data_IF_918039132113
#
_entry.id   IF_918039132113
#
_cell.length_a   1.000
_cell.length_b   1.000
_cell.length_c   1.000
_cell.angle_alpha   90.00
_cell.angle_beta   90.00
_cell.angle_gamma   90.00
#
_symmetry.space_group_name_H-M   'P 1'
#
loop_
_entity.id
_entity.type
_entity.pdbx_description
1 polymer ?
#
# COMPACT_ATOMS: atom_id res chain seq x y z
N UNK A 1 -11.88 -10.73 0.29
CA UNK A 1 -10.79 -9.89 -0.39
C UNK A 1 -9.97 -8.95 0.75
N UNK A 2 -10.73 -8.71 1.55
CA UNK A 2 -9.62 -7.46 2.62
C UNK A 2 -8.67 -8.34 3.35
N UNK A 3 -9.08 -9.47 3.60
CA UNK A 3 -8.03 -10.73 4.53
C UNK A 3 -6.91 -10.97 3.87
N UNK A 4 -7.11 -10.98 2.38
CA UNK A 4 -6.61 -11.97 1.78
C UNK A 4 -5.56 -11.21 1.09
N UNK A 5 -6.07 -9.49 0.26
CA UNK A 5 -4.95 -8.96 -0.57
C UNK A 5 -4.94 -7.49 0.11
N UNK A 6 -5.78 -6.93 1.18
CA UNK A 6 -5.73 -5.58 1.73
C UNK A 6 -4.83 -5.98 2.62
N UNK A 7 -4.10 -6.71 2.68
CA UNK A 7 -3.30 -7.08 4.14
C UNK A 7 -1.81 -6.80 3.68
N UNK A 8 -1.89 -7.03 2.15
CA UNK A 8 -0.11 -6.41 1.43
C UNK A 8 -0.19 -4.94 1.60
N UNK A 9 -1.39 -4.73 1.04
CA UNK A 9 -1.33 -2.97 0.54
C UNK A 9 -0.99 -2.36 1.94
N UNK A 10 -1.75 -2.72 3.29
CA UNK A 10 -1.75 -2.18 4.37
C UNK A 10 -0.12 -1.83 4.74
N UNK A 11 0.85 -3.29 4.55
CA UNK A 11 1.96 -3.56 5.07
C UNK A 11 2.96 -3.01 4.14
N UNK A 12 2.91 -2.54 2.93
CA UNK A 12 3.12 -1.76 1.62
C UNK A 12 2.88 0.18 2.40
N UNK A 13 1.97 0.23 2.65
CA UNK A 13 1.49 1.41 3.20
C UNK A 13 2.43 1.78 4.46
N UNK A 14 2.60 1.12 5.22
CA UNK A 14 3.00 1.43 6.40
C UNK A 14 4.63 1.28 6.57
N UNK A 15 5.25 0.65 5.23
CA UNK A 15 6.24 0.60 5.31
C UNK A 15 6.70 2.05 4.52
N UNK A 16 6.03 2.60 3.49
CA UNK A 16 6.11 4.07 2.64
C UNK A 16 5.49 5.25 3.77
N UNK A 17 4.71 4.89 4.56
CA UNK A 17 4.10 6.03 5.25
C UNK A 17 4.45 6.47 6.58
N UNK A 18 4.96 5.53 7.24
CA UNK A 18 4.56 5.16 8.50
C UNK A 18 3.42 4.26 9.61
N UNK A 19 3.48 4.06 10.79
CA UNK A 19 2.40 3.07 11.70
C UNK A 19 1.07 3.98 10.82
N UNK A 20 -0.22 2.93 10.70
CA UNK A 20 -1.41 3.17 10.48
C UNK A 20 -2.08 3.26 12.67
N UNK A 21 -2.75 4.38 12.54
CA UNK A 21 -3.11 4.78 14.35
C UNK A 21 -4.41 4.63 14.34
N UNK A 22 -5.25 5.14 13.81
CA UNK A 22 -6.61 4.87 13.34
C UNK A 22 -7.53 4.61 11.78
N UNK A 23 -8.51 3.99 11.66
CA UNK A 23 -9.37 3.87 10.33
C UNK A 23 -10.58 4.04 10.70
N UNK A 24 -10.95 4.86 9.41
CA UNK A 24 -12.44 4.55 9.14
C UNK A 24 -12.33 4.02 7.67
N UNK A 25 -13.59 2.86 7.54
CA UNK A 25 -13.98 2.14 6.20
C UNK A 25 -15.44 2.02 5.68
N UNK A 26 -15.96 1.60 5.05
CA UNK A 26 -17.04 1.02 4.44
C UNK A 26 -16.62 -0.39 3.87
N UNK A 27 -17.60 -1.58 3.39
CA UNK A 27 -17.53 -2.25 2.67
C UNK A 27 -18.60 -2.44 1.67
N UNK A 28 -18.65 -3.56 0.91
CA UNK A 28 -19.72 -3.85 -0.03
C UNK A 28 -19.10 -5.08 -0.64
N UNK A 29 -20.45 -5.66 -0.75
CA UNK A 29 -20.45 -7.18 -2.00
C UNK A 29 -21.73 -7.02 -2.55
N UNK A 30 -22.42 -5.85 -3.53
CA UNK A 30 -22.82 -5.38 -3.99
C UNK A 30 -22.93 -5.78 -5.47
N UNK A 31 -21.68 -6.20 -5.91
CA UNK A 31 -20.99 -6.77 -7.22
C UNK A 31 -21.31 -7.65 -7.58
N UNK A 32 -20.83 -8.56 -6.40
CA UNK A 32 -20.83 -10.00 -6.51
C UNK A 32 -22.20 -10.66 -5.93
N UNK A 33 -23.05 -10.08 -4.71
CA UNK A 33 -23.41 -10.62 -4.12
C UNK A 33 -22.97 -11.63 -2.85
N UNK A 34 -21.87 -11.67 -3.12
CA UNK A 34 -21.41 -13.19 -1.87
C UNK A 34 -21.52 -12.72 -0.54
N UNK A 35 -21.42 -13.73 0.77
CA UNK A 35 -21.26 -13.30 1.62
C UNK A 35 -20.15 -12.34 2.28
N UNK A 36 -19.12 -12.04 1.38
CA UNK A 36 -17.97 -11.61 1.62
C UNK A 36 -17.76 -10.29 1.06
N UNK A 37 -16.95 -9.52 1.61
CA UNK A 37 -16.94 -7.59 0.52
C UNK A 37 -16.28 -8.20 -0.91
N UNK A 38 -17.14 -7.16 -1.92
CA UNK A 38 -15.77 -7.66 -3.36
C UNK A 38 -15.46 -5.87 -3.09
N UNK A 39 -15.59 -4.95 -2.71
CA UNK A 39 -15.08 -3.58 -2.56
C UNK A 39 -15.19 -2.85 -1.26
N UNK A 40 -13.96 -2.09 -0.37
CA UNK A 40 -13.45 -1.98 0.33
C UNK A 40 -13.56 -0.16 0.05
N UNK A 41 -13.58 0.99 0.93
CA UNK A 41 -12.89 2.00 0.83
C UNK A 41 -12.53 2.74 2.10
N UNK A 42 -11.75 3.37 1.97
CA UNK A 42 -11.16 3.84 3.44
C UNK A 42 -10.20 4.97 4.02
N UNK A 43 -10.57 5.35 5.20
CA UNK A 43 -9.77 6.75 5.30
C UNK A 43 -8.49 6.04 6.26
N UNK A 44 -7.28 6.42 5.80
CA UNK A 44 -6.23 6.08 7.04
C UNK A 44 -5.43 7.06 7.63
N UNK A 45 -4.70 7.42 9.11
CA UNK A 45 -4.39 8.05 9.50
C UNK A 45 -2.92 7.88 10.53
N UNK A 46 -2.33 8.01 9.59
CA UNK A 46 -0.59 7.50 10.34
C UNK A 46 -0.22 8.33 11.34
N UNK A 47 0.70 8.08 12.22
CA UNK A 47 1.24 8.25 13.55
C UNK A 47 1.80 9.27 13.34
N UNK A 48 2.59 9.66 12.23
CA UNK A 48 3.10 11.21 11.93
C UNK A 48 1.89 12.14 11.54
N UNK A 49 0.82 12.24 11.38
CA UNK A 49 -0.37 13.13 11.13
C UNK A 49 -0.79 12.79 9.54
N UNK A 50 0.11 12.17 8.91
CA UNK A 50 -0.13 12.02 7.51
C UNK A 50 -1.85 11.20 7.35
N UNK A 51 -2.75 11.56 6.49
CA UNK A 51 -4.07 11.06 6.14
C UNK A 51 -3.41 10.16 4.69
N UNK A 52 -4.32 9.38 4.44
CA UNK A 52 -4.63 8.00 3.38
C UNK A 52 -5.61 8.61 2.77
N UNK A 53 -5.98 7.85 1.34
CA UNK A 53 -7.16 7.22 1.19
C UNK A 53 -7.25 6.22 0.65
N UNK A 54 -7.60 4.80 0.58
CA UNK A 54 -7.65 3.83 -0.21
C UNK A 54 -8.92 2.92 -0.64
N UNK A 55 -9.28 2.49 -1.70
CA UNK A 55 -9.91 1.68 -2.41
C UNK A 55 -9.34 0.80 -2.72
N UNK A 56 -10.32 -0.63 -2.62
CA UNK A 56 -9.58 -2.22 -2.93
C UNK A 56 -11.01 -2.74 -3.38
N UNK A 57 -10.99 -3.30 -4.53
CA UNK A 57 -11.93 -4.43 -5.37
C UNK A 57 -11.52 -5.29 -5.57
N UNK A 58 -11.97 -6.26 -5.81
CA UNK A 58 -11.73 -7.79 -6.74
C UNK A 58 -12.65 -8.01 -7.85
N UNK A 59 -13.66 -7.03 -7.82
CA UNK A 59 -15.05 -6.94 -8.48
C UNK A 59 -14.61 -5.48 -9.74
N UNK A 60 -14.26 -4.69 -9.37
CA UNK A 60 -14.16 -3.04 -10.20
C UNK A 60 -13.22 -3.70 -11.71
N UNK A 61 -13.13 -3.04 -13.04
CA UNK A 61 -11.96 -3.22 -13.87
C UNK A 61 -11.35 -1.98 -13.90
N UNK A 62 -10.38 -2.31 -13.22
CA UNK A 62 -9.09 -1.09 -13.53
C UNK A 62 -7.71 -1.26 -13.42
N UNK A 63 -6.86 -0.27 -13.99
CA UNK A 63 -5.30 -0.78 -14.32
C UNK A 63 -4.76 -0.61 -13.49
N UNK A 64 -5.27 -0.39 -12.23
CA UNK A 64 -4.16 0.47 -11.26
C UNK A 64 -3.51 -0.55 -9.98
N UNK A 65 -3.75 -1.69 -10.07
CA UNK A 65 -3.53 -2.74 -9.16
C UNK A 65 -2.38 -2.83 -9.41
N UNK A 66 -1.65 -3.44 -8.08
CA UNK A 66 -0.29 -4.33 -8.21
C UNK A 66 0.61 -4.99 -9.09
N UNK A 67 -0.46 -6.09 -9.29
CA UNK A 67 -0.18 -6.74 -10.39
C UNK A 67 -0.25 -6.37 -12.08
N UNK A 68 -0.81 -5.53 -12.30
CA UNK A 68 -0.76 -4.91 -13.55
C UNK A 68 0.11 -3.70 -13.27
N UNK A 69 0.45 -3.36 -12.53
CA UNK A 69 1.62 -2.11 -12.50
C UNK A 69 3.00 -2.35 -12.37
N UNK A 70 3.17 -3.26 -11.24
CA UNK A 70 4.89 -3.79 -10.93
C UNK A 70 5.54 -4.32 -11.89
N UNK A 71 4.48 -5.65 -12.16
CA UNK A 71 5.59 -6.51 -13.41
C UNK A 71 6.19 -7.67 -13.04
N UNK A 72 6.19 -7.55 -11.83
CA UNK A 72 6.94 -8.42 -11.03
C UNK A 72 5.96 -9.97 -11.48
N UNK A 73 4.91 -10.27 -11.10
CA UNK A 73 4.41 -11.51 -12.14
C UNK A 73 4.51 -11.75 -13.33
N UNK A 74 5.20 -12.17 -14.54
CA UNK A 74 4.78 -12.10 -15.59
C UNK A 74 3.50 -12.60 -16.44
N UNK A 75 3.06 -13.51 -15.79
CA UNK A 75 1.65 -13.67 -15.79
C UNK A 75 0.60 -12.79 -16.21
N UNK A 76 0.66 -11.59 -15.44
CA UNK A 76 -0.34 -10.82 -15.57
C UNK A 76 0.52 -9.51 -16.36
N UNK A 77 -0.39 -8.99 -17.66
CA UNK A 77 -0.04 -8.26 -19.02
C UNK A 77 -0.27 -6.52 -18.06
N UNK A 78 1.33 -6.18 -17.74
CA UNK A 78 1.38 -5.36 -17.72
C UNK A 78 0.89 -3.66 -17.89
N UNK A 79 0.87 -2.60 -16.98
CA UNK A 79 0.26 -1.42 -17.53
C UNK A 79 1.34 -0.63 -16.89
N UNK A 80 1.57 1.20 -17.82
CA UNK A 80 2.11 1.87 -17.64
C UNK A 80 1.16 2.93 -16.46
N UNK A 81 0.97 2.07 -15.45
CA UNK A 81 0.43 2.88 -14.52
C UNK A 81 0.74 3.12 -13.08
N UNK A 82 0.29 3.58 -11.72
CA UNK A 82 0.74 3.41 -10.90
C UNK A 82 -0.69 2.96 -10.17
N UNK A 83 -0.53 2.43 -8.45
CA UNK A 83 -1.15 1.89 -7.24
C UNK A 83 -1.18 2.68 -6.32
N UNK A 84 0.21 3.24 -6.08
CA UNK A 84 0.07 4.15 -5.00
C UNK A 84 0.71 5.48 -5.36
N UNK A 85 -0.06 6.67 -4.53
CA UNK A 85 0.30 8.31 -5.23
C UNK A 85 1.06 8.47 -3.69
N UNK A 86 1.79 9.19 -3.43
CA UNK A 86 2.58 9.54 -1.78
C UNK A 86 2.82 10.95 -2.18
N UNK A 87 2.11 11.84 -1.03
CA UNK A 87 2.84 13.28 -1.53
C UNK A 87 3.10 13.47 0.27
N UNK A 88 4.11 14.55 0.17
CA UNK A 88 4.80 14.96 0.79
C UNK A 88 4.66 16.92 1.17
N UNK A 89 5.62 17.36 1.64
CA UNK A 89 5.78 19.00 1.67
C UNK A 89 6.93 19.17 1.16
N UNK A 90 8.12 17.88 0.86
CA UNK A 90 9.40 17.97 0.09
C UNK A 90 8.76 17.26 -1.53
N UNK A 91 7.41 16.94 -2.05
CA UNK A 91 7.45 16.26 -3.51
C UNK A 91 6.17 15.18 -3.50
N UNK A 92 6.37 15.03 -4.39
CA UNK A 92 5.35 13.60 -4.62
C UNK A 92 6.32 12.15 -5.40
N UNK A 93 5.59 11.07 -5.26
CA UNK A 93 6.32 9.82 -5.43
C UNK A 93 4.82 8.81 -5.87
N UNK A 94 5.00 8.38 -7.43
CA UNK A 94 4.19 7.67 -7.86
C UNK A 94 4.87 6.36 -7.49
N UNK A 95 3.99 5.12 -7.20
CA UNK A 95 5.08 3.73 -6.80
C UNK A 95 3.51 2.45 -7.63
N UNK A 96 4.58 1.83 -8.20
CA UNK A 96 5.79 1.17 -8.43
C UNK A 96 6.53 1.84 -9.59
N UNK A 97 5.63 2.77 -10.18
CA UNK A 97 6.19 3.62 -11.56
C UNK A 97 7.41 4.53 -11.14
N UNK A 98 7.79 5.36 -9.87
CA UNK A 98 8.94 5.76 -9.10
C UNK A 98 8.83 7.50 -10.22
N UNK A 99 7.55 7.93 -10.61
CA UNK A 99 7.75 9.11 -10.97
C UNK A 99 7.76 9.98 -10.06
N UNK A 100 8.80 11.05 -9.43
CA UNK A 100 8.77 11.73 -8.58
C UNK A 100 8.98 13.05 -8.77
N UNK A 101 8.36 14.05 -8.03
CA UNK A 101 7.46 15.06 -8.46
C UNK A 101 8.09 16.31 -7.61
N UNK A 102 8.75 17.63 -7.60
CA UNK A 102 9.22 18.51 -6.68
C UNK A 102 9.82 19.61 -7.36
N UNK A 103 9.38 20.60 -6.50
CA UNK A 103 9.70 21.88 -6.91
C UNK A 103 11.06 22.61 -6.91
N UNK A 104 11.71 23.05 -7.81
CA UNK A 104 13.31 23.84 -8.01
C UNK A 104 13.00 25.30 -6.97
N UNK A 105 11.76 25.72 -6.88
CA UNK A 105 12.15 26.62 -5.74
C UNK A 105 10.72 26.90 -5.10
N UNK A 106 10.35 28.14 -4.09
CA UNK A 106 9.18 28.26 -3.12
C UNK A 106 7.76 29.01 -3.88
N UNK A 107 6.84 27.99 -3.45
CA UNK A 107 5.39 28.82 -3.99
C UNK A 107 4.76 27.62 -4.99
N UNK A 108 3.61 28.38 -5.14
CA UNK A 108 2.49 27.67 -5.98
C UNK A 108 3.13 28.09 -7.80
N UNK A 109 3.77 29.46 -7.96
CA UNK A 109 4.35 29.71 -9.21
C UNK A 109 5.41 29.26 -9.52
N UNK A 110 6.44 28.40 -9.10
CA UNK A 110 6.88 27.55 -9.50
C UNK A 110 6.73 26.70 -9.98
N UNK A 111 6.56 26.27 -11.83
CA UNK A 111 7.00 24.88 -12.41
C UNK A 111 7.32 23.83 -11.25
N UNK A 112 6.32 22.44 -11.08
CA UNK A 112 6.78 21.86 -10.90
C UNK A 112 7.71 20.59 -11.76
N UNK A 113 8.47 19.83 -11.34
CA UNK A 113 9.69 19.10 -12.27
C UNK A 113 8.86 17.41 -11.92
N UNK A 114 9.37 16.66 -12.90
CA UNK A 114 8.94 15.07 -12.41
C UNK A 114 10.25 14.37 -13.08
N UNK A 115 10.88 13.34 -12.64
CA UNK A 115 11.93 12.45 -12.56
C UNK A 115 11.48 11.40 -12.52
N UNK A 116 11.76 9.94 -14.02
CA UNK A 116 11.44 9.24 -13.25
C UNK A 116 12.96 8.29 -12.77
N UNK A 117 12.82 7.19 -11.44
CA UNK A 117 13.36 6.86 -11.20
C UNK A 117 13.45 5.44 -11.89
N UNK A 118 14.36 4.62 -12.28
CA UNK A 118 14.84 3.40 -13.04
C UNK A 118 15.49 2.66 -11.52
N UNK A 119 14.61 1.80 -11.18
CA UNK A 119 15.01 0.66 -10.76
C UNK A 119 15.41 -0.68 -11.49
N UNK A 120 16.70 -1.36 -11.04
CA UNK A 120 16.97 -2.60 -11.75
C UNK A 120 16.21 -3.53 -11.44
N UNK A 121 15.28 -4.15 -12.49
CA UNK A 121 14.49 -5.34 -12.51
C UNK A 121 15.05 -6.25 -11.40
N UNK A 122 14.20 -7.20 -10.45
CA UNK A 122 14.92 -8.09 -9.68
C UNK A 122 13.79 -9.23 -9.52
N UNK A 123 13.84 -10.40 -9.39
CA UNK A 123 12.73 -11.44 -8.86
C UNK A 123 13.04 -11.10 -7.43
N UNK A 124 11.43 -11.17 -6.98
CA UNK A 124 10.86 -10.43 -5.49
C UNK A 124 11.45 -11.63 -4.72
N UNK A 125 10.97 -12.63 -5.28
CA UNK A 125 11.08 -14.27 -4.18
C UNK A 125 12.38 -14.33 -4.33
N UNK A 126 13.12 -14.45 -5.63
CA UNK A 126 14.30 -14.72 -5.28
C UNK A 126 15.10 -13.96 -4.00
N UNK A 127 14.69 -12.81 -3.66
CA UNK A 127 15.55 -11.80 -3.22
C UNK A 127 15.39 -12.01 -1.53
N UNK A 128 13.80 -12.20 -1.16
CA UNK A 128 13.08 -12.87 -0.06
C UNK A 128 13.33 -14.09 0.32
N UNK A 129 14.10 -15.12 -0.60
CA UNK A 129 14.39 -16.33 -0.34
C UNK A 129 15.95 -15.89 -0.24
N UNK A 130 16.49 -14.95 -0.44
CA UNK A 130 18.49 -14.97 -0.38
C UNK A 130 18.52 -13.96 1.47
N UNK A 131 17.47 -13.09 1.20
CA UNK A 131 17.11 -12.64 2.99
C UNK A 131 16.80 -13.32 4.03
N UNK A 132 15.79 -14.36 3.60
CA UNK A 132 15.19 -15.23 4.63
C UNK A 132 16.45 -15.97 5.05
N UNK A 133 17.32 -16.87 4.04
CA UNK A 133 18.33 -17.48 4.25
C UNK A 133 19.90 -16.50 5.07
N UNK A 134 19.56 -15.03 5.00
CA UNK A 134 20.39 -14.69 5.41
C UNK A 134 20.32 -14.76 6.97
N UNK A 135 19.29 -13.91 6.97
CA UNK A 135 18.71 -13.91 8.54
C UNK A 135 18.84 -15.60 8.97
N UNK A 136 18.39 -16.37 8.82
CA UNK A 136 19.00 -17.50 9.03
C UNK A 136 20.05 -17.91 9.78
N UNK A 137 21.13 -17.02 8.90
CA UNK A 137 22.89 -17.59 9.13
C UNK A 137 23.09 -16.33 10.41
N UNK A 138 22.30 -15.32 10.74
CA UNK A 138 22.68 -14.04 11.43
C UNK A 138 23.20 -13.21 10.95
N UNK A 139 23.03 -13.17 9.47
CA UNK A 139 24.07 -12.04 8.36
C UNK A 139 23.26 -10.77 8.56
N UNK A 140 21.51 -10.98 8.43
CA UNK A 140 20.88 -9.45 8.14
C UNK A 140 19.62 -9.82 9.40
N UNK A 141 18.83 -8.55 9.91
CA UNK A 141 18.00 -8.77 10.39
C UNK A 141 16.79 -8.87 10.00
N UNK A 142 15.89 -9.33 10.09
CA UNK A 142 14.46 -9.34 9.34
C UNK A 142 14.02 -8.37 8.96
N UNK A 143 13.53 -7.46 7.84
CA UNK A 143 13.04 -6.60 7.04
C UNK A 143 11.72 -6.15 7.66
N UNK A 144 10.71 -7.48 7.74
CA UNK A 144 9.45 -7.27 8.42
C UNK A 144 9.89 -8.66 9.65
N UNK A 145 9.82 -7.98 11.29
CA UNK A 145 9.56 -9.29 12.17
C UNK A 145 8.48 -9.50 12.63
N UNK A 146 8.23 -10.65 13.58
CA UNK A 146 6.66 -11.00 14.26
C UNK A 146 5.73 -9.88 14.68
N UNK A 147 6.45 -8.52 15.33
CA UNK A 147 5.73 -7.46 15.57
C UNK A 147 5.09 -6.47 14.54
N UNK A 148 5.85 -6.17 13.71
CA UNK A 148 5.92 -5.71 12.37
C UNK A 148 4.60 -6.04 11.88
N UNK A 149 4.50 -7.86 11.56
CA UNK A 149 3.16 -8.74 11.33
C UNK A 149 2.23 -9.09 11.67
N UNK A 150 2.30 -8.53 13.19
CA UNK A 150 0.78 -8.64 13.78
C UNK A 150 0.44 -7.30 13.96
N UNK A 151 0.98 -6.34 13.62
CA UNK A 151 0.37 -4.59 13.48
C UNK A 151 -0.39 -4.47 12.04
N UNK A 152 0.40 -5.14 11.22
CA UNK A 152 -0.70 -5.38 9.74
C UNK A 152 -1.56 -5.96 9.80
N UNK A 153 -1.51 -7.06 10.26
CA UNK A 153 -2.94 -8.06 10.81
C UNK A 153 -3.60 -7.57 11.48
N UNK A 154 -3.48 -6.64 12.98
CA UNK A 154 -4.68 -5.62 13.47
C UNK A 154 -5.02 -4.78 12.90
N UNK A 155 -4.17 -3.99 12.43
CA UNK A 155 -4.31 -2.75 11.47
C UNK A 155 -5.54 -3.28 10.14
N UNK A 156 -5.38 -4.46 9.37
CA UNK A 156 -6.23 -5.25 8.24
C UNK A 156 -7.64 -5.81 9.17
N UNK A 157 -7.42 -6.06 10.17
CA UNK A 157 -8.78 -6.31 10.79
C UNK A 157 -9.56 -5.18 11.64
N UNK A 158 -8.80 -3.96 11.90
CA UNK A 158 -9.86 -2.51 12.25
C UNK A 158 -10.11 -2.09 11.07
N UNK A 159 -10.31 -2.58 10.53
CA UNK A 159 -10.60 -1.56 8.67
C UNK A 159 -11.89 -3.13 8.17
N UNK A 160 -12.28 -3.88 8.64
CA UNK A 160 -13.23 -4.82 9.33
C UNK A 160 -14.08 -4.42 10.17
N UNK A 161 -13.36 -4.33 11.18
CA UNK A 161 -14.20 -3.37 12.61
C UNK A 161 -14.92 -1.97 12.34
N UNK A 162 -14.53 -1.44 11.46
CA UNK A 162 -14.68 0.22 11.16
C UNK A 162 -15.46 -0.03 10.23
N UNK A 163 -15.86 -0.94 9.00
CA UNK A 163 -16.80 -1.30 8.26
C UNK A 163 -18.26 -1.32 8.37
N UNK A 164 -17.81 -2.49 9.94
CA UNK A 164 -19.16 -3.28 10.56
C UNK A 164 -19.58 -1.90 11.30
N UNK A 165 -18.55 -1.43 12.19
CA UNK A 165 -19.58 -0.22 13.49
C UNK A 165 -19.78 1.03 12.47
N UNK A 166 -19.47 1.27 11.19
CA UNK A 166 -19.04 2.79 10.83
C UNK A 166 -18.43 3.89 11.43
N UNK A 167 -17.84 3.71 12.88
CA UNK A 167 -16.84 4.23 13.29
C UNK A 167 -15.98 4.42 13.10
N UNK A 168 -14.89 5.53 13.85
CA UNK A 168 -13.09 5.49 13.78
C UNK A 168 -12.87 4.45 14.73
N UNK A 169 -12.11 3.25 14.27
CA UNK A 169 -11.33 2.41 15.02
C UNK A 169 -10.16 3.07 15.31
N UNK A 170 -9.50 3.05 16.45
CA UNK A 170 -8.11 3.70 16.79
C UNK A 170 -7.57 2.30 17.15
N UNK A 171 -6.17 2.10 16.23
CA UNK A 171 -5.09 1.26 16.98
C UNK A 171 -4.41 1.46 18.05
N UNK A 172 -4.25 0.53 18.70
CA UNK A 172 -2.95 1.39 20.19
C UNK A 172 -1.18 0.86 19.60
#
# INVERSE_FOLDING_TARGET
>A
MVLINLIHVIDDLRNICGDIVAIQAAESSAARGFPVEDTAAMILHFANGALGTLAISDAANAPWSWELTAGENKAYPQTDQFCYLVAGTGGSLTVPRLDVWSHSGDGWWTPIEAERRIVPEQDPLTRQMNHFCAVIRGEAKPILDGRGGTRTLETTLAVKKAAETGELVRLS
#
